data_IF_535121894556
#
_entry.id   IF_535121894556
#
_cell.length_a   1.000
_cell.length_b   1.000
_cell.length_c   1.000
_cell.angle_alpha   90.00
_cell.angle_beta   90.00
_cell.angle_gamma   90.00
#
_symmetry.space_group_name_H-M   'P 1'
#
loop_
_entity.id
_entity.type
_entity.pdbx_description
1 polymer ?
#
# COMPACT_ATOMS: atom_id res chain seq x y z
N UNK A 1 2.99 1.72 11.83
CA UNK A 1 3.16 2.18 10.49
C UNK A 1 1.68 3.04 10.48
N UNK A 2 2.00 4.28 10.61
CA UNK A 2 0.40 5.55 10.15
C UNK A 2 1.10 5.79 8.19
N UNK A 3 -0.23 5.70 7.92
CA UNK A 3 0.03 6.16 6.24
C UNK A 3 -1.75 7.34 6.13
N UNK A 4 -1.46 7.58 5.24
CA UNK A 4 -2.78 8.23 4.65
C UNK A 4 -3.28 7.70 3.48
N UNK A 5 -4.32 7.59 3.26
CA UNK A 5 -4.86 7.22 2.06
C UNK A 5 -5.94 8.27 1.14
N UNK A 6 -6.11 8.05 0.14
CA UNK A 6 -6.55 9.12 -0.60
C UNK A 6 -7.41 8.46 -1.78
N UNK A 7 -8.77 8.91 -1.91
CA UNK A 7 -9.21 8.12 -3.57
C UNK A 7 -9.24 9.42 -4.62
N UNK A 8 -8.84 9.26 -5.40
CA UNK A 8 -8.71 10.14 -6.71
C UNK A 8 -9.66 9.11 -8.19
N UNK A 9 -10.20 10.80 -9.01
CA UNK A 9 -10.23 10.10 -10.28
C UNK A 9 -9.06 10.04 -10.96
N UNK A 10 -8.97 8.64 -11.95
CA UNK A 10 -8.31 8.78 -12.87
C UNK A 10 -7.52 9.61 -13.40
N UNK A 11 -8.40 10.58 -13.95
CA UNK A 11 -8.19 11.51 -14.58
C UNK A 11 -7.33 12.82 -14.01
N UNK A 12 -7.49 12.74 -12.46
CA UNK A 12 -6.81 13.62 -11.53
C UNK A 12 -6.09 13.30 -10.48
N UNK A 13 -5.52 11.49 -10.88
CA UNK A 13 -4.47 10.94 -9.84
C UNK A 13 -3.04 11.78 -10.48
N UNK A 14 -2.78 11.80 -9.02
CA UNK A 14 -1.30 12.31 -8.75
C UNK A 14 -0.22 11.42 -9.45
N UNK A 15 0.84 11.78 -9.65
CA UNK A 15 1.84 10.69 -10.22
C UNK A 15 2.52 10.15 -9.22
N UNK A 16 1.99 8.34 -8.97
CA UNK A 16 2.73 8.11 -7.31
C UNK A 16 3.91 6.96 -8.09
N UNK A 17 4.89 6.82 -7.21
CA UNK A 17 6.07 5.91 -7.03
C UNK A 17 5.70 4.37 -6.53
N UNK A 18 5.87 4.00 -7.56
CA UNK A 18 5.09 2.02 -7.24
C UNK A 18 6.31 1.58 -6.45
N UNK A 19 5.62 1.10 -5.67
CA UNK A 19 6.76 0.50 -4.82
C UNK A 19 6.43 -0.97 -4.70
N UNK A 20 7.90 -1.86 -5.17
CA UNK A 20 8.09 -2.84 -5.35
C UNK A 20 8.36 -4.08 -4.28
N UNK A 21 8.14 -4.83 -3.80
CA UNK A 21 7.89 -5.86 -2.51
C UNK A 21 8.05 -7.42 -3.15
N UNK A 22 8.13 -8.63 -2.49
CA UNK A 22 7.48 -9.64 -2.58
C UNK A 22 6.64 -9.53 -1.83
N UNK A 23 5.22 -10.94 -1.68
CA UNK A 23 4.54 -11.00 -1.06
C UNK A 23 4.46 -11.51 0.14
N UNK A 24 5.31 -12.30 0.89
CA UNK A 24 5.93 -12.37 1.92
C UNK A 24 5.11 -13.97 2.13
N UNK A 25 5.16 -14.23 3.45
CA UNK A 25 4.84 -15.39 3.88
C UNK A 25 2.95 -15.19 4.04
N UNK A 26 2.31 -16.29 3.66
CA UNK A 26 0.67 -16.11 3.77
C UNK A 26 0.65 -15.99 5.95
N UNK A 27 -0.88 -15.92 6.01
CA UNK A 27 -0.46 -15.75 7.34
C UNK A 27 -0.02 -14.97 8.80
N UNK A 28 1.47 -15.00 7.74
CA UNK A 28 2.10 -13.24 8.55
C UNK A 28 1.76 -11.84 8.42
N UNK A 29 0.77 -11.16 9.40
CA UNK A 29 0.04 -10.31 9.05
C UNK A 29 0.22 -9.05 10.41
N UNK A 30 0.45 -7.88 9.88
CA UNK A 30 0.97 -6.45 10.41
C UNK A 30 0.02 -5.91 10.57
N UNK A 31 -0.17 -5.02 11.89
CA UNK A 31 -1.37 -3.98 11.50
C UNK A 31 -0.55 -2.90 11.08
N UNK A 32 -1.49 -2.20 10.23
CA UNK A 32 -1.19 -0.73 9.85
C UNK A 32 -2.45 0.10 10.25
N UNK A 33 -1.95 1.40 10.07
CA UNK A 33 -3.07 2.31 9.95
C UNK A 33 -3.55 3.48 8.80
N UNK A 34 -4.22 3.40 8.41
CA UNK A 34 -4.86 3.63 7.37
C UNK A 34 -5.64 5.02 7.68
N UNK A 35 -5.36 6.08 7.45
CA UNK A 35 -6.41 7.33 8.02
C UNK A 35 -7.01 7.10 9.65
N UNK A 36 -6.36 6.61 10.20
CA UNK A 36 -6.35 6.43 11.53
C UNK A 36 -6.99 5.15 11.89
N UNK A 37 -7.77 3.99 10.82
CA UNK A 37 -8.08 3.09 10.97
C UNK A 37 -7.60 1.98 10.63
N UNK A 38 -7.45 0.67 11.48
CA UNK A 38 -6.72 -0.63 11.40
C UNK A 38 -6.87 -1.16 10.37
N UNK A 39 -5.68 -1.34 9.85
CA UNK A 39 -5.36 -2.12 8.60
C UNK A 39 -4.43 -3.53 8.97
N UNK A 40 -4.86 -4.98 8.41
CA UNK A 40 -4.22 -5.54 8.13
C UNK A 40 -3.17 -5.89 6.85
N UNK A 41 -1.87 -5.59 6.90
CA UNK A 41 -1.20 -6.35 5.71
C UNK A 41 -0.26 -7.21 6.13
N UNK A 42 0.70 -7.92 4.84
CA UNK A 42 1.68 -9.33 5.44
C UNK A 42 3.00 -8.47 5.62
N UNK A 43 3.70 -9.14 5.87
CA UNK A 43 4.84 -8.40 6.65
C UNK A 43 5.77 -7.96 5.63
N UNK A 44 5.94 -8.19 4.27
CA UNK A 44 6.78 -7.98 3.77
C UNK A 44 6.05 -6.37 2.73
N UNK A 45 4.83 -6.20 2.64
CA UNK A 45 4.34 -4.94 2.88
C UNK A 45 4.47 -3.45 3.79
N UNK A 46 4.44 -4.45 4.84
CA UNK A 46 4.83 -3.40 6.33
C UNK A 46 6.13 -3.18 6.40
N UNK A 47 7.35 -3.87 5.89
CA UNK A 47 8.46 -3.43 6.05
C UNK A 47 8.81 -2.64 4.48
N UNK A 48 7.76 -2.59 3.73
CA UNK A 48 8.05 -2.05 2.46
C UNK A 48 7.87 -0.75 2.71
N UNK A 49 6.68 -0.13 3.49
CA UNK A 49 6.02 0.49 4.06
C UNK A 49 6.96 1.50 4.93
N UNK A 50 7.80 0.60 6.16
CA UNK A 50 8.69 1.02 7.27
C UNK A 50 9.91 1.79 6.40
N UNK A 51 10.48 1.35 5.30
CA UNK A 51 11.62 1.27 4.53
C UNK A 51 11.33 3.00 4.34
N UNK A 52 10.21 2.88 3.25
CA UNK A 52 9.66 4.02 2.65
C UNK A 52 9.63 5.06 3.23
N UNK A 53 8.91 5.47 4.67
CA UNK A 53 9.00 6.25 5.82
C UNK A 53 10.63 6.55 6.39
N UNK A 54 11.16 5.14 6.70
CA UNK A 54 13.04 5.73 7.08
C UNK A 54 14.01 6.30 6.28
N UNK A 55 12.98 6.30 4.66
CA UNK A 55 13.99 7.07 3.82
C UNK A 55 13.59 8.38 3.44
N UNK A 56 12.22 8.87 3.66
CA UNK A 56 11.82 9.82 3.87
C UNK A 56 11.29 10.28 2.16
N UNK A 57 10.75 9.27 1.42
CA UNK A 57 10.49 9.05 0.23
C UNK A 57 9.46 10.23 0.06
N UNK A 58 9.46 11.21 -0.91
CA UNK A 58 8.27 12.27 -0.99
C UNK A 58 7.51 11.82 -1.91
N UNK A 59 6.31 12.53 -2.02
CA UNK A 59 5.23 12.23 -2.52
C UNK A 59 4.39 11.23 -2.44
N UNK A 60 3.07 11.06 -3.71
CA UNK A 60 2.15 10.12 -2.58
C UNK A 60 2.82 8.38 -3.69
N UNK A 61 2.53 7.27 -2.76
CA UNK A 61 3.43 5.78 -3.32
C UNK A 61 1.88 5.22 -3.93
N UNK A 62 2.45 4.33 -4.72
CA UNK A 62 1.50 2.98 -5.08
C UNK A 62 1.62 2.10 -4.45
N UNK A 63 0.59 1.35 -3.74
CA UNK A 63 1.43 -0.22 -3.03
C UNK A 63 0.11 -0.99 -3.77
N UNK A 64 -0.36 -2.07 -4.39
CA UNK A 64 -1.04 -3.02 -4.90
C UNK A 64 -2.08 -3.27 -4.26
N UNK A 65 -1.48 -3.81 -2.78
CA UNK A 65 -2.30 -4.87 -1.62
C UNK A 65 -3.01 -4.08 -0.96
N UNK A 66 -2.92 -2.21 -1.68
CA UNK A 66 -3.86 -1.47 -0.49
C UNK A 66 -4.48 -0.50 -1.56
N UNK A 67 -4.18 0.05 -2.77
CA UNK A 67 -4.86 0.87 -3.89
C UNK A 67 -5.05 0.10 -4.48
N UNK A 68 -5.22 -1.23 -4.76
CA UNK A 68 -6.31 -1.45 -5.68
C UNK A 68 -7.52 -2.47 -5.47
N UNK A 69 -8.24 -2.76 -5.59
CA UNK A 69 -9.73 -3.80 -5.43
C UNK A 69 -8.84 -4.84 -5.44
N UNK A 70 -9.01 -5.41 -4.03
CA UNK A 70 -8.26 -7.09 -3.93
C UNK A 70 -9.21 -8.12 -4.29
N UNK A 71 -10.83 -7.64 -4.08
CA UNK A 71 -11.64 -8.14 -4.42
C UNK A 71 -12.31 -8.66 -5.81
N UNK A 72 -11.65 -7.72 -6.89
CA UNK A 72 -11.73 -7.79 -8.39
C UNK A 72 -11.00 -8.00 -8.80
N UNK A 73 -10.56 -9.75 -8.94
CA UNK A 73 -10.33 -10.60 -9.74
C UNK A 73 -9.46 -9.95 -11.07
N UNK A 74 -10.26 -8.90 -11.94
CA UNK A 74 -9.60 -8.04 -12.71
C UNK A 74 -8.73 -7.00 -12.62
N UNK A 75 -9.28 -6.14 -11.82
CA UNK A 75 -8.00 -5.61 -11.17
C UNK A 75 -6.47 -5.99 -10.53
N UNK A 76 -6.79 -7.43 -9.61
CA UNK A 76 -5.65 -7.85 -9.10
C UNK A 76 -5.37 -8.36 -10.22
N UNK A 77 -5.42 -8.95 -11.05
CA UNK A 77 -4.76 -9.55 -12.44
C UNK A 77 -3.94 -8.67 -13.20
N UNK A 78 -3.99 -7.13 -13.15
CA UNK A 78 -3.08 -6.44 -13.77
C UNK A 78 -2.21 -6.28 -13.22
#
# INVERSE_FOLDING_TARGET
>A
VYCHIETHDISQAPETIAISYTWGIDGDHKQIYLNSRPHRVRHNCWSALQQVAERKIEGSIGIDTICINQADIHEKAK
#
